data_IF_317215790721
#
_entry.id   IF_317215790721
#
_cell.length_a   1.000
_cell.length_b   1.000
_cell.length_c   1.000
_cell.angle_alpha   90.00
_cell.angle_beta   90.00
_cell.angle_gamma   90.00
#
_symmetry.space_group_name_H-M   'P 1'
#
loop_
_entity.id
_entity.type
_entity.pdbx_description
1 polymer ?
#
# COMPACT_ATOMS: atom_id res chain seq x y z
N UNK A 1 15.00 -10.27 24.96
CA UNK A 1 13.82 -8.93 25.29
C UNK A 1 14.14 -7.92 23.49
N UNK A 2 14.60 -7.32 23.41
CA UNK A 2 14.63 -7.09 21.82
C UNK A 2 14.42 -7.41 20.84
N UNK A 3 14.37 -8.61 20.89
CA UNK A 3 14.12 -9.55 19.96
C UNK A 3 12.67 -9.69 19.77
N UNK A 4 11.86 -8.66 20.64
CA UNK A 4 10.33 -8.80 20.57
C UNK A 4 9.77 -7.24 19.94
N UNK A 5 11.03 -6.44 20.20
CA UNK A 5 10.45 -5.03 20.02
C UNK A 5 10.44 -5.20 18.28
N UNK A 6 11.83 -5.97 17.56
CA UNK A 6 12.10 -5.87 16.05
C UNK A 6 10.54 -7.03 15.51
N UNK A 7 10.28 -7.86 16.31
CA UNK A 7 9.55 -8.94 15.80
C UNK A 7 7.91 -8.18 15.79
N UNK A 8 7.58 -7.67 16.77
CA UNK A 8 6.41 -6.28 16.66
C UNK A 8 6.59 -5.55 16.02
N UNK A 9 7.54 -4.54 15.47
CA UNK A 9 7.41 -3.68 14.28
C UNK A 9 7.56 -4.33 12.94
N UNK A 10 8.23 -5.46 12.74
CA UNK A 10 7.86 -6.30 11.52
C UNK A 10 6.38 -6.47 11.40
N UNK A 11 5.82 -7.11 12.19
CA UNK A 11 4.20 -7.31 12.59
C UNK A 11 3.14 -5.77 12.02
N UNK A 12 3.68 -4.93 12.73
CA UNK A 12 2.94 -3.96 12.36
C UNK A 12 3.42 -2.97 11.17
N UNK A 13 4.14 -3.47 10.54
CA UNK A 13 4.42 -3.09 9.12
C UNK A 13 3.67 -3.78 8.00
N UNK A 14 3.53 -5.63 8.27
CA UNK A 14 2.46 -6.42 7.48
C UNK A 14 1.10 -5.78 7.77
N UNK A 15 1.00 -5.19 9.03
CA UNK A 15 -0.84 -4.96 9.10
C UNK A 15 -1.39 -3.70 8.87
N UNK A 16 -0.29 -2.73 8.17
CA UNK A 16 -0.28 -1.44 7.50
C UNK A 16 -0.70 -1.72 6.49
N UNK A 17 0.06 -2.12 5.63
CA UNK A 17 0.03 -2.49 4.39
C UNK A 17 -0.87 -3.71 3.86
N UNK A 18 -1.66 -4.38 4.97
CA UNK A 18 -2.86 -5.16 4.59
C UNK A 18 -4.45 -4.10 4.76
N UNK A 19 -4.04 -2.77 6.10
CA UNK A 19 -5.03 -2.04 6.21
C UNK A 19 -5.39 -1.35 4.62
N UNK A 20 -4.07 -1.09 4.74
CA UNK A 20 -3.98 -0.29 3.01
C UNK A 20 -4.89 -0.89 1.92
N UNK A 21 -4.64 -2.08 2.13
CA UNK A 21 -4.76 -3.00 0.41
C UNK A 21 -6.94 -2.76 0.84
N UNK A 22 -7.19 -3.02 2.19
CA UNK A 22 -8.50 -3.29 2.28
C UNK A 22 -9.01 -2.23 1.88
N UNK A 23 -8.18 -0.48 2.15
CA UNK A 23 -8.78 0.11 2.17
C UNK A 23 -9.91 0.38 0.39
N UNK A 24 -8.25 0.13 0.06
CA UNK A 24 -8.72 0.23 -1.20
C UNK A 24 -9.77 -0.93 -2.14
N UNK A 25 -9.55 -1.93 -1.51
CA UNK A 25 -10.45 -3.36 -1.81
C UNK A 25 -12.24 -2.66 -1.61
N UNK A 26 -11.88 -1.94 -0.28
CA UNK A 26 -13.22 -1.23 0.05
C UNK A 26 -13.92 0.00 -0.68
N UNK A 27 -12.88 0.94 -1.47
CA UNK A 27 -13.28 1.59 -2.28
C UNK A 27 -13.94 1.41 -4.01
N UNK A 28 -12.87 -0.12 -4.43
CA UNK A 28 -13.45 -0.25 -5.99
C UNK A 28 -14.88 -1.38 -5.51
N UNK A 29 -14.80 -2.35 -4.38
CA UNK A 29 -17.25 -2.50 -4.23
C UNK A 29 -17.55 -0.79 -3.74
N UNK A 30 -17.13 -0.35 -3.57
CA UNK A 30 -18.22 1.03 -3.53
C UNK A 30 -18.46 1.43 -4.94
N UNK A 31 -17.43 1.68 -5.55
CA UNK A 31 -17.25 2.12 -7.50
C UNK A 31 -18.28 1.48 -8.38
N UNK A 32 -18.12 -0.15 -7.61
CA UNK A 32 -19.14 -1.05 -8.42
C UNK A 32 -20.32 -0.73 -8.30
N UNK A 33 -20.52 -0.82 -6.62
CA UNK A 33 -22.23 -0.44 -6.61
C UNK A 33 -22.47 0.64 -7.51
N UNK A 34 -21.76 1.95 -7.05
CA UNK A 34 -22.32 3.16 -8.02
C UNK A 34 -22.70 2.64 -9.14
N UNK A 35 -21.64 2.25 -9.81
CA UNK A 35 -22.31 1.63 -11.43
C UNK A 35 -23.20 1.01 -11.51
N UNK A 36 -23.56 -0.17 -10.83
CA UNK A 36 -24.68 -0.74 -10.54
C UNK A 36 -26.18 0.14 -10.51
N UNK A 37 -26.30 0.90 -9.61
CA UNK A 37 -26.80 1.81 -9.38
C UNK A 37 -27.04 2.65 -10.45
N UNK A 38 -26.73 3.54 -10.95
CA UNK A 38 -26.73 4.39 -12.16
C UNK A 38 -27.03 3.55 -13.38
N UNK A 39 -26.21 2.07 -13.91
CA UNK A 39 -26.85 1.21 -14.72
C UNK A 39 -28.96 1.26 -14.75
N UNK A 40 -28.87 0.57 -13.50
CA UNK A 40 -30.02 -0.01 -13.01
C UNK A 40 -31.34 2.01 -13.62
N UNK A 41 -30.45 3.16 -13.18
CA UNK A 41 -31.45 4.00 -13.63
C UNK A 41 -31.59 4.65 -15.05
N UNK A 42 -30.98 3.64 -16.13
CA UNK A 42 -31.30 4.16 -16.97
C UNK A 42 -32.38 3.14 -17.98
N UNK A 43 -33.00 2.47 -16.78
CA UNK A 43 -34.12 1.71 -17.02
C UNK A 43 -35.30 2.34 -17.32
N UNK A 44 -35.91 2.76 -18.37
CA UNK A 44 -37.13 3.26 -18.52
C UNK A 44 -38.03 3.53 -18.33
N UNK A 45 -38.51 2.21 -17.17
CA UNK A 45 -39.79 2.00 -16.14
C UNK A 45 -39.66 2.76 -15.09
N UNK A 46 -38.07 3.53 -14.40
CA UNK A 46 -37.96 4.13 -13.14
C UNK A 46 -38.11 4.96 -13.28
N UNK A 47 -38.55 6.04 -12.03
CA UNK A 47 -38.52 7.59 -12.40
C UNK A 47 -37.17 8.25 -12.39
N UNK A 48 -36.69 9.06 -12.86
CA UNK A 48 -35.51 9.66 -12.89
C UNK A 48 -34.69 9.89 -11.65
N UNK A 49 -35.46 10.28 -10.34
CA UNK A 49 -35.21 10.88 -8.99
C UNK A 49 -34.38 9.21 -8.18
N UNK A 50 -35.34 8.08 -8.61
CA UNK A 50 -35.36 7.01 -7.81
C UNK A 50 -33.77 7.05 -7.71
N UNK A 51 -34.01 6.35 -6.08
CA UNK A 51 -32.33 6.49 -5.87
C UNK A 51 -31.16 7.01 -5.24
N UNK A 52 -32.04 8.87 -6.14
CA UNK A 52 -31.01 9.85 -5.80
C UNK A 52 -30.50 9.74 -4.60
N UNK A 53 -31.28 9.76 -3.51
CA UNK A 53 -30.72 10.23 -2.19
C UNK A 53 -29.57 8.89 -1.38
N UNK A 54 -29.93 7.56 -2.13
CA UNK A 54 -29.10 6.66 -1.91
C UNK A 54 -27.52 7.00 -2.58
N UNK A 55 -27.54 7.54 -3.69
CA UNK A 55 -26.32 7.65 -4.50
C UNK A 55 -25.84 8.75 -3.80
N UNK A 56 -26.73 9.79 -3.32
CA UNK A 56 -25.78 11.17 -2.35
C UNK A 56 -25.06 10.55 -0.71
N UNK A 57 -25.83 9.34 -0.34
CA UNK A 57 -25.30 8.78 1.14
C UNK A 57 -24.18 8.00 0.12
N UNK A 58 -24.33 6.90 -0.73
CA UNK A 58 -23.02 6.42 -1.19
C UNK A 58 -22.06 7.33 -1.25
N UNK A 59 -21.82 8.42 -2.33
CA UNK A 59 -21.09 9.31 -2.21
C UNK A 59 -20.48 9.76 -1.06
N UNK A 60 -21.07 10.05 -0.08
CA UNK A 60 -20.73 10.66 1.31
C UNK A 60 -19.83 9.37 1.82
N UNK A 61 -20.07 8.02 1.90
CA UNK A 61 -19.46 6.91 2.55
C UNK A 61 -18.07 7.29 1.40
N UNK A 62 -18.33 7.01 0.56
CA UNK A 62 -17.14 7.13 -0.90
C UNK A 62 -15.76 8.14 -0.12
N UNK A 63 -16.24 9.46 0.11
CA UNK A 63 -15.39 10.24 0.27
C UNK A 63 -14.94 10.03 1.75
N UNK A 64 -15.73 9.47 2.78
CA UNK A 64 -15.36 8.82 4.25
C UNK A 64 -14.49 7.79 3.81
N UNK A 65 -14.22 7.06 3.29
CA UNK A 65 -13.10 6.29 2.80
C UNK A 65 -12.09 6.33 2.31
N UNK A 66 -12.36 7.35 1.13
CA UNK A 66 -10.69 7.94 0.89
C UNK A 66 -9.61 8.83 2.12
N UNK A 67 -10.94 9.41 2.58
CA UNK A 67 -10.48 10.96 4.11
C UNK A 67 -9.78 9.23 4.97
N UNK A 68 -10.60 8.49 5.42
CA UNK A 68 -9.66 7.18 5.76
C UNK A 68 -8.45 7.00 5.22
N UNK A 69 -8.64 6.33 3.99
CA UNK A 69 -7.21 5.93 3.30
C UNK A 69 -6.23 6.93 3.53
N UNK A 70 -6.11 7.98 3.42
CA UNK A 70 -5.25 8.81 3.56
C UNK A 70 -4.58 9.25 4.84
N UNK A 71 -5.69 9.05 6.01
CA UNK A 71 -5.05 8.95 7.75
C UNK A 71 -4.43 7.69 7.65
N UNK A 72 -4.62 6.61 6.96
CA UNK A 72 -3.83 4.96 7.25
C UNK A 72 -2.28 5.80 6.33
N UNK A 73 -1.97 6.14 5.27
CA UNK A 73 -0.71 6.45 4.76
C UNK A 73 -0.14 7.48 5.78
N UNK A 74 -0.82 8.33 6.86
CA UNK A 74 -0.57 8.78 7.84
C UNK A 74 0.17 8.44 8.89
N UNK A 75 -0.52 6.83 9.36
CA UNK A 75 -0.19 6.35 10.32
C UNK A 75 1.14 5.51 9.74
N UNK A 76 1.12 5.22 8.89
CA UNK A 76 2.23 4.52 8.30
C UNK A 76 3.63 5.02 8.32
N UNK A 77 3.70 6.27 7.67
CA UNK A 77 4.52 7.24 7.95
C UNK A 77 5.00 7.62 9.62
N UNK A 78 3.74 7.85 9.86
CA UNK A 78 4.41 7.83 11.49
C UNK A 78 5.11 6.76 12.08
N UNK A 79 4.00 5.12 12.35
CA UNK A 79 5.06 4.25 12.33
C UNK A 79 6.52 3.94 11.93
N UNK A 80 6.56 4.35 10.60
CA UNK A 80 8.22 3.75 9.67
C UNK A 80 8.87 4.87 10.40
N UNK A 81 8.96 5.96 11.24
CA UNK A 81 9.71 7.33 12.25
C UNK A 81 10.03 6.89 13.26
N UNK A 82 9.06 6.09 13.34
CA UNK A 82 9.39 5.17 14.93
C UNK A 82 10.41 3.93 14.99
N UNK A 83 9.67 2.97 14.18
CA UNK A 83 10.63 1.90 13.93
C UNK A 83 11.51 2.67 13.48
N UNK A 84 11.98 3.27 12.86
CA UNK A 84 13.62 3.89 12.86
C UNK A 84 14.38 4.13 13.94
N UNK A 85 13.54 4.91 14.89
CA UNK A 85 13.78 5.30 16.48
C UNK A 85 13.78 3.90 17.50
N UNK A 86 13.43 2.85 17.37
CA UNK A 86 13.12 1.96 18.08
C UNK A 86 13.41 0.56 17.87
N UNK A 87 13.45 0.04 16.52
CA UNK A 87 13.56 -1.08 16.02
C UNK A 87 14.71 -1.83 14.74
N UNK A 88 15.30 -0.27 14.23
CA UNK A 88 16.45 0.23 13.59
C UNK A 88 17.81 0.20 14.24
N UNK A 89 17.78 -1.26 15.42
CA UNK A 89 19.01 -0.84 15.93
C UNK A 89 19.96 -1.67 14.81
N UNK A 90 21.16 -1.27 14.61
CA UNK A 90 22.08 -1.62 14.07
C UNK A 90 22.85 -2.64 14.79
N UNK A 91 22.64 -3.77 14.60
CA UNK A 91 23.57 -4.36 15.89
C UNK A 91 24.80 -4.70 15.71
N UNK A 92 25.58 -3.62 15.10
CA UNK A 92 27.14 -4.29 14.67
C UNK A 92 27.85 -5.30 13.92
N UNK A 93 26.65 -6.23 13.77
CA UNK A 93 26.95 -7.19 13.39
C UNK A 93 27.31 -7.00 11.84
N UNK A 94 28.72 -7.38 11.62
CA UNK A 94 29.44 -7.34 10.30
C UNK A 94 28.84 -7.42 9.24
N UNK A 95 28.37 -6.98 8.53
CA UNK A 95 27.70 -7.52 7.03
C UNK A 95 28.60 -8.86 6.32
N UNK A 96 27.99 -9.70 6.70
CA UNK A 96 29.19 -11.36 6.01
C UNK A 96 28.82 -11.06 4.51
N UNK A 97 29.92 -10.31 3.93
CA UNK A 97 30.29 -10.36 2.12
C UNK A 97 30.73 -11.94 2.05
N UNK A 98 30.12 -12.66 1.65
CA UNK A 98 30.52 -14.04 0.79
C UNK A 98 31.71 -13.54 -0.13
N UNK A 99 32.92 -14.21 -0.16
CA UNK A 99 33.88 -13.52 -1.25
C UNK A 99 33.67 -13.80 -2.52
N UNK A 100 32.04 -14.57 -2.83
CA UNK A 100 32.10 -13.85 -4.29
C UNK A 100 31.92 -12.49 -4.98
N UNK A 101 31.21 -11.98 -3.54
CA UNK A 101 30.38 -10.72 -3.68
C UNK A 101 31.36 -9.53 -3.37
N UNK A 102 32.64 -9.98 -3.44
CA UNK A 102 33.68 -9.32 -3.30
C UNK A 102 34.44 -8.94 -4.61
N UNK A 103 34.31 -10.41 -5.52
CA UNK A 103 34.80 -10.40 -7.02
C UNK A 103 33.96 -9.98 -8.18
N UNK A 104 32.56 -9.10 -7.58
CA UNK A 104 31.50 -9.04 -8.53
C UNK A 104 31.75 -7.57 -9.02
N UNK A 105 32.07 -7.49 -10.62
CA UNK A 105 32.82 -6.75 -11.56
C UNK A 105 31.65 -5.73 -10.58
N UNK A 106 31.86 -4.28 -10.77
CA UNK A 106 30.81 -2.97 -10.83
C UNK A 106 29.96 -3.47 -11.95
N UNK A 107 28.89 -2.63 -12.15
CA UNK A 107 27.72 -3.63 -12.51
C UNK A 107 27.94 -2.42 -14.16
N UNK A 108 28.14 -1.22 -13.65
CA UNK A 108 29.10 -0.71 -14.48
C UNK A 108 29.72 -0.96 -15.75
N UNK A 109 30.79 -2.33 -15.15
CA UNK A 109 31.96 -3.13 -16.21
C UNK A 109 31.05 -4.16 -16.73
N UNK A 110 30.27 -4.85 -15.76
CA UNK A 110 29.23 -6.00 -16.72
C UNK A 110 28.26 -5.43 -17.98
N UNK A 111 28.03 -4.04 -18.04
CA UNK A 111 27.25 -3.51 -19.08
C UNK A 111 28.32 -3.40 -20.58
N UNK A 112 29.04 -2.74 -19.95
CA UNK A 112 30.45 -2.49 -20.87
C UNK A 112 30.75 -3.77 -21.86
N UNK A 113 30.60 -5.16 -21.13
CA UNK A 113 30.81 -6.49 -21.42
C UNK A 113 29.96 -6.82 -22.29
N UNK A 114 28.96 -6.93 -22.08
CA UNK A 114 27.21 -7.04 -23.02
C UNK A 114 27.38 -6.21 -23.89
N UNK A 115 27.83 -5.24 -24.16
CA UNK A 115 27.63 -4.32 -25.66
C UNK A 115 28.70 -4.13 -26.97
N UNK A 116 29.84 -5.65 -26.66
CA UNK A 116 30.78 -5.25 -27.58
C UNK A 116 29.66 -6.41 -28.90
N UNK A 117 29.61 -6.21 -30.21
CA UNK A 117 29.08 -7.15 -31.26
C UNK A 117 30.81 -7.96 -31.47
N UNK A 118 30.03 -9.07 -32.78
CA UNK A 118 30.97 -10.12 -33.01
C UNK A 118 32.40 -9.42 -33.48
#
# INVERSE_FOLDING_TARGET
MENRIVADARNLKKLIREAEGLADEAIIAMARLKQAMLSARQNPMIEVNTGQRALLRLTEAESQALAMSTNLLRVHDELSKVALVHAAGDMGDPTKLPPSDLNALPANLLRQTERLPA
#
